data_IF_268436028390
#
_entry.id   IF_268436028390
#
_cell.length_a   1.000
_cell.length_b   1.000
_cell.length_c   1.000
_cell.angle_alpha   90.00
_cell.angle_beta   90.00
_cell.angle_gamma   90.00
#
_symmetry.space_group_name_H-M   'P 1'
#
loop_
_entity.id
_entity.type
_entity.pdbx_description
1 polymer ?
#
# COMPACT_ATOMS: atom_id res chain seq x y z
N UNK A 1 9.47 -28.64 19.63
CA UNK A 1 9.05 -27.08 18.72
C UNK A 1 8.02 -27.01 18.07
N UNK A 2 7.63 -28.09 17.28
CA UNK A 2 6.15 -27.59 16.60
C UNK A 2 5.21 -28.29 17.77
N UNK A 3 5.25 -29.32 18.84
CA UNK A 3 4.09 -29.74 20.17
C UNK A 3 4.27 -28.34 21.05
N UNK A 4 5.43 -28.04 21.17
CA UNK A 4 5.23 -27.01 22.32
C UNK A 4 4.43 -25.13 22.01
N UNK A 5 4.72 -25.39 20.28
CA UNK A 5 4.14 -24.19 19.77
C UNK A 5 2.01 -24.51 20.22
N UNK A 6 2.02 -25.80 19.68
CA UNK A 6 0.61 -26.30 19.93
C UNK A 6 -0.11 -26.13 20.94
N UNK A 7 1.06 -26.67 21.86
CA UNK A 7 0.38 -26.35 23.33
C UNK A 7 0.11 -25.10 24.09
N UNK A 8 1.55 -24.24 23.44
CA UNK A 8 1.24 -22.91 24.11
C UNK A 8 0.03 -21.87 23.14
N UNK A 9 -0.54 -22.45 21.85
CA UNK A 9 -1.48 -21.63 21.26
C UNK A 9 -2.52 -22.47 21.89
N UNK A 10 -3.12 -23.84 22.32
CA UNK A 10 -3.89 -24.50 23.60
C UNK A 10 -3.91 -23.85 24.60
N UNK A 11 -2.84 -23.20 25.14
CA UNK A 11 -3.09 -23.13 26.58
C UNK A 11 -3.42 -21.24 26.16
N UNK A 12 -2.84 -20.48 25.23
CA UNK A 12 -3.68 -18.81 25.43
C UNK A 12 -4.77 -19.12 24.79
N UNK A 13 -5.33 -20.05 23.84
CA UNK A 13 -6.82 -20.01 23.69
C UNK A 13 -7.76 -20.54 25.12
N UNK A 14 -7.42 -21.23 26.02
CA UNK A 14 -7.96 -21.65 27.21
C UNK A 14 -7.93 -20.82 28.43
N UNK A 15 -6.88 -19.80 28.15
CA UNK A 15 -6.83 -18.55 28.94
C UNK A 15 -7.59 -17.54 28.61
N UNK A 16 -8.37 -17.00 27.67
CA UNK A 16 -9.28 -16.89 27.39
C UNK A 16 -10.81 -17.71 27.75
N UNK A 17 -11.15 -17.11 28.89
CA UNK A 17 -12.44 -17.37 29.85
C UNK A 17 -13.72 -16.25 29.27
N UNK A 18 -13.51 -15.75 28.48
CA UNK A 18 -14.72 -15.11 28.25
C UNK A 18 -14.28 -14.96 27.05
N UNK A 19 -16.03 -14.69 26.06
CA UNK A 19 -16.08 -14.61 24.48
C UNK A 19 -15.26 -13.23 24.41
N UNK A 20 -15.80 -12.02 25.25
CA UNK A 20 -15.38 -10.57 24.94
C UNK A 20 -13.54 -10.13 25.29
N UNK A 21 -13.05 -11.34 25.91
CA UNK A 21 -11.75 -10.99 25.87
C UNK A 21 -10.74 -11.78 24.69
N UNK A 22 -11.60 -12.77 24.36
CA UNK A 22 -11.66 -13.47 22.82
C UNK A 22 -11.68 -12.91 21.42
N UNK A 23 -12.97 -11.74 21.63
CA UNK A 23 -13.02 -10.85 20.37
C UNK A 23 -12.19 -9.54 20.92
N UNK A 24 -11.32 -9.24 21.63
CA UNK A 24 -10.75 -8.16 22.41
C UNK A 24 -9.71 -8.30 21.41
N UNK A 25 -8.85 -9.67 21.42
CA UNK A 25 -7.46 -10.15 21.62
C UNK A 25 -7.49 -10.42 20.02
N UNK A 26 -8.59 -10.70 19.05
CA UNK A 26 -8.70 -10.40 17.99
C UNK A 26 -8.62 -9.22 17.12
N UNK A 27 -9.37 -8.40 18.02
CA UNK A 27 -9.45 -7.31 16.77
C UNK A 27 -8.13 -6.52 16.30
N UNK A 28 -7.18 -6.55 16.59
CA UNK A 28 -6.06 -5.73 16.34
C UNK A 28 -5.27 -6.35 14.91
N UNK A 29 -5.42 -8.09 15.21
CA UNK A 29 -5.33 -8.62 14.09
C UNK A 29 -6.75 -8.68 12.52
N UNK A 30 -7.64 -8.20 13.04
CA UNK A 30 -8.55 -7.64 11.71
C UNK A 30 -8.35 -6.27 11.19
N UNK A 31 -7.93 -5.63 12.15
CA UNK A 31 -7.39 -4.48 11.44
C UNK A 31 -6.24 -4.52 11.01
N UNK A 32 -5.74 -5.15 11.24
CA UNK A 32 -3.97 -5.42 10.22
C UNK A 32 -4.30 -6.02 9.15
N UNK A 33 -5.41 -7.11 8.80
CA UNK A 33 -5.90 -7.01 7.94
C UNK A 33 -6.83 -5.95 7.20
N UNK A 34 -7.05 -5.35 7.84
CA UNK A 34 -8.00 -4.57 6.63
C UNK A 34 -7.12 -3.66 6.51
N UNK A 35 -6.42 -2.85 7.44
CA UNK A 35 -4.67 -1.92 6.38
C UNK A 35 -3.89 -2.48 5.68
N UNK A 36 -3.84 -3.79 5.18
CA UNK A 36 -3.11 -4.29 4.79
C UNK A 36 -3.59 -4.51 3.25
N UNK A 37 -5.43 -4.49 2.65
CA UNK A 37 -6.29 -5.41 2.05
C UNK A 37 -6.54 -3.34 1.63
N UNK A 38 -6.53 -2.71 2.32
CA UNK A 38 -6.77 -0.80 1.80
C UNK A 38 -5.15 -0.58 1.06
N UNK A 39 -3.80 -0.66 2.20
CA UNK A 39 -2.62 -0.36 1.45
C UNK A 39 -2.84 -1.79 0.08
N UNK A 40 -2.91 -2.69 -0.65
CA UNK A 40 -3.05 -3.11 -1.56
C UNK A 40 -3.68 -2.59 -2.80
N UNK A 41 -4.82 -2.40 -2.35
CA UNK A 41 -6.32 -1.63 -3.49
C UNK A 41 -5.56 -0.50 -3.27
N UNK A 42 -4.75 0.41 -2.48
CA UNK A 42 -4.35 1.83 -2.74
C UNK A 42 -3.49 1.90 -4.01
N UNK A 43 -2.42 0.90 -3.67
CA UNK A 43 -1.43 0.52 -4.83
C UNK A 43 -1.51 0.10 -6.07
N UNK A 44 -2.70 -1.08 -5.86
CA UNK A 44 -2.83 -1.62 -7.35
C UNK A 44 -4.09 -0.04 -8.04
N UNK A 45 -4.51 0.57 -7.50
CA UNK A 45 -4.78 1.36 -8.01
C UNK A 45 -4.33 2.79 -8.39
N UNK A 46 -3.20 3.30 -7.78
CA UNK A 46 -2.12 3.95 -8.44
C UNK A 46 -1.11 3.27 -9.57
N UNK A 47 -1.07 1.91 -9.45
CA UNK A 47 -0.32 1.58 -10.88
C UNK A 47 -1.22 1.37 -11.90
N UNK A 48 -2.71 1.30 -11.74
CA UNK A 48 -3.59 1.32 -13.11
C UNK A 48 -3.33 2.82 -13.22
N UNK A 49 -3.87 3.51 -13.18
CA UNK A 49 -3.86 4.89 -13.17
C UNK A 49 -2.50 5.79 -13.79
N UNK A 50 -1.29 5.42 -13.30
CA UNK A 50 0.00 4.96 -13.86
C UNK A 50 -0.13 4.41 -15.14
N UNK A 51 -0.52 3.67 -15.64
CA UNK A 51 -0.67 2.78 -17.15
C UNK A 51 -1.60 3.51 -17.69
N UNK A 52 -2.35 3.72 -17.24
CA UNK A 52 -3.61 4.46 -18.07
C UNK A 52 -2.95 5.90 -18.52
N UNK A 53 -2.37 6.29 -17.73
CA UNK A 53 -2.36 7.96 -18.14
C UNK A 53 -0.60 8.01 -19.08
N UNK A 54 0.31 6.77 -18.59
CA UNK A 54 1.41 6.39 -19.70
C UNK A 54 0.63 6.28 -21.26
N UNK A 55 -0.04 5.24 -21.50
CA UNK A 55 -0.89 4.51 -22.37
C UNK A 55 -1.56 6.06 -23.23
N UNK A 56 -2.09 6.96 -22.31
CA UNK A 56 -3.21 7.86 -23.02
C UNK A 56 -1.87 9.21 -23.54
N UNK A 57 -0.60 9.59 -23.06
CA UNK A 57 0.32 9.94 -23.36
C UNK A 57 0.77 9.84 -24.87
N UNK A 58 1.32 8.47 -25.07
CA UNK A 58 1.92 8.22 -25.63
C UNK A 58 0.86 7.57 -27.13
N UNK A 59 -0.40 7.50 -26.82
CA UNK A 59 -0.94 7.48 -28.06
C UNK A 59 -1.26 8.87 -28.33
N UNK A 60 -1.21 10.16 -27.43
CA UNK A 60 -0.74 11.50 -27.76
C UNK A 60 0.27 11.94 -28.83
N UNK A 61 1.54 11.57 -28.27
CA UNK A 61 2.45 11.86 -28.56
C UNK A 61 2.66 11.06 -29.89
N UNK A 62 1.93 9.39 -30.21
CA UNK A 62 2.18 9.33 -31.53
C UNK A 62 1.50 10.28 -32.61
N UNK A 63 0.06 10.60 -31.82
CA UNK A 63 -0.84 11.55 -32.84
C UNK A 63 0.07 12.93 -33.21
N UNK A 64 0.61 13.38 -32.81
CA UNK A 64 1.34 14.57 -32.46
C UNK A 64 2.77 14.57 -33.51
N UNK A 65 3.67 13.36 -33.36
CA UNK A 65 4.78 12.92 -33.90
C UNK A 65 4.02 12.76 -35.76
N UNK A 66 3.37 11.86 -35.96
CA UNK A 66 2.63 11.38 -36.71
C UNK A 66 2.30 12.58 -38.22
N UNK A 67 1.83 14.02 -37.20
CA UNK A 67 1.42 15.37 -37.68
C UNK A 67 2.35 16.60 -38.00
N UNK A 68 3.21 15.89 -37.66
CA UNK A 68 4.93 16.89 -37.29
C UNK A 68 5.98 16.67 -38.73
N UNK A 69 5.97 17.63 -39.91
CA UNK A 69 6.80 17.56 -40.67
C UNK A 69 8.29 17.81 -40.59
N UNK A 70 8.42 18.72 -39.73
CA UNK A 70 9.60 19.79 -39.39
C UNK A 70 10.96 18.38 -38.02
N UNK A 71 11.75 17.86 -38.22
CA UNK A 71 12.70 16.95 -37.49
C UNK A 71 13.00 17.79 -36.45
N UNK A 72 13.29 19.16 -36.00
CA UNK A 72 13.75 19.18 -35.09
C UNK A 72 12.52 19.63 -34.05
N UNK A 73 11.58 20.33 -34.42
CA UNK A 73 9.94 20.10 -33.43
C UNK A 73 10.10 18.43 -33.02
N UNK A 74 10.01 17.71 -34.45
CA UNK A 74 9.49 16.40 -33.68
C UNK A 74 10.20 16.22 -32.56
N UNK A 75 11.76 16.05 -32.79
CA UNK A 75 12.79 15.61 -31.38
C UNK A 75 12.56 16.88 -30.07
N UNK A 76 11.85 17.74 -30.49
CA UNK A 76 11.77 18.35 -29.02
C UNK A 76 10.48 18.21 -28.64
N UNK A 77 9.74 17.76 -29.41
CA UNK A 77 8.33 16.92 -28.26
C UNK A 77 8.71 15.61 -28.23
N UNK A 78 9.80 15.21 -28.81
CA UNK A 78 10.22 13.09 -28.11
C UNK A 78 10.73 13.99 -26.50
N UNK A 79 11.76 14.62 -26.87
CA UNK A 79 12.72 14.84 -25.18
C UNK A 79 11.52 15.30 -23.98
N UNK A 80 10.44 16.14 -24.38
CA UNK A 80 9.77 16.97 -23.57
C UNK A 80 8.48 15.39 -23.30
N UNK A 81 8.03 14.45 -24.28
CA UNK A 81 7.52 13.61 -23.42
C UNK A 81 8.19 12.65 -22.68
N UNK A 82 9.23 12.26 -22.68
CA UNK A 82 10.06 11.26 -22.24
C UNK A 82 10.73 12.06 -20.51
N UNK A 83 11.04 13.50 -20.78
CA UNK A 83 10.66 14.26 -19.55
C UNK A 83 9.65 14.12 -18.26
N UNK A 84 8.72 14.60 -19.29
CA UNK A 84 7.39 14.59 -18.65
C UNK A 84 7.07 13.09 -17.68
N UNK A 85 7.45 12.02 -19.11
CA UNK A 85 7.38 10.07 -18.63
C UNK A 85 8.49 9.84 -17.49
N UNK A 86 9.14 10.17 -17.32
CA UNK A 86 10.29 9.93 -16.09
C UNK A 86 9.56 11.01 -15.17
N UNK A 87 9.04 11.89 -15.18
CA UNK A 87 8.49 12.55 -14.05
C UNK A 87 7.38 11.76 -13.38
N UNK A 88 6.55 11.22 -14.50
CA UNK A 88 5.43 10.90 -13.63
C UNK A 88 5.48 9.36 -13.24
N UNK A 89 6.45 8.49 -13.62
CA UNK A 89 7.22 7.46 -12.89
C UNK A 89 7.63 7.56 -11.69
N UNK A 90 8.42 8.75 -11.19
CA UNK A 90 9.30 9.36 -10.48
C UNK A 90 8.42 9.32 -9.21
N UNK A 91 7.09 10.38 -9.90
CA UNK A 91 6.11 10.66 -9.31
C UNK A 91 5.44 9.52 -8.11
N UNK A 92 4.65 8.35 -9.32
CA UNK A 92 4.06 7.40 -8.80
C UNK A 92 5.19 6.61 -7.75
N UNK A 93 6.41 6.34 -7.83
CA UNK A 93 7.38 6.19 -6.85
C UNK A 93 7.41 6.18 -5.84
N UNK A 94 7.33 7.63 -5.80
CA UNK A 94 7.30 8.97 -4.98
C UNK A 94 6.06 8.38 -3.60
N UNK A 95 4.65 8.37 -4.55
CA UNK A 95 3.26 8.06 -4.21
C UNK A 95 2.95 6.90 -3.66
N UNK A 96 3.84 5.96 -3.98
CA UNK A 96 4.08 4.52 -3.60
C UNK A 96 4.60 4.05 -1.97
N UNK A 97 5.70 4.79 -1.96
CA UNK A 97 6.78 4.87 -1.28
C UNK A 97 6.12 5.51 0.65
N UNK A 98 5.11 6.66 -0.14
CA UNK A 98 4.20 7.58 0.95
C UNK A 98 3.22 6.52 1.56
N UNK A 99 2.71 5.70 0.19
CA UNK A 99 1.23 4.90 0.98
C UNK A 99 2.00 3.53 2.13
N UNK A 100 3.37 3.26 1.84
CA UNK A 100 3.91 1.89 2.58
C UNK A 100 4.20 2.77 3.56
N UNK A 101 4.65 3.68 3.86
CA UNK A 101 5.61 4.37 4.74
C UNK A 101 4.06 4.93 6.03
N UNK A 102 3.12 5.71 5.11
CA UNK A 102 1.60 5.38 6.19
C UNK A 102 1.03 4.43 6.59
N UNK A 103 0.61 3.10 5.89
CA UNK A 103 0.72 1.82 6.66
C UNK A 103 2.12 1.49 7.35
N UNK A 104 3.06 1.63 7.49
CA UNK A 104 3.96 1.30 8.45
C UNK A 104 3.46 2.17 9.79
N UNK A 105 3.26 3.55 9.76
CA UNK A 105 2.99 4.20 11.05
C UNK A 105 1.61 4.00 11.42
N UNK A 106 0.43 3.91 10.89
CA UNK A 106 -0.51 2.90 11.04
C UNK A 106 -0.93 1.61 11.98
N UNK A 107 0.59 1.02 11.21
CA UNK A 107 0.37 -0.70 12.26
C UNK A 107 0.94 -0.40 13.30
N UNK A 108 2.02 0.27 13.06
CA UNK A 108 3.00 1.01 14.91
C UNK A 108 1.98 1.23 16.04
N UNK A 109 0.75 2.16 15.43
CA UNK A 109 0.00 2.70 16.12
C UNK A 109 -1.08 1.99 16.80
N UNK A 110 -1.51 1.40 15.82
CA UNK A 110 -2.02 0.13 16.58
C UNK A 110 -1.85 -0.96 17.23
N UNK A 111 0.02 -1.22 16.93
CA UNK A 111 0.58 -2.31 18.09
C UNK A 111 0.35 -1.74 19.31
N UNK A 112 1.09 -0.01 19.30
CA UNK A 112 1.50 0.21 20.36
C UNK A 112 -0.38 0.43 21.30
N UNK A 113 -1.29 1.06 20.86
CA UNK A 113 -2.88 0.81 21.62
C UNK A 113 -3.03 -0.61 21.85
N UNK A 114 -3.31 -1.37 20.95
CA UNK A 114 -3.49 -3.17 21.63
C UNK A 114 -3.03 -3.13 23.35
N UNK A 115 -0.92 -2.90 23.43
CA UNK A 115 -0.24 -2.79 24.27
C UNK A 115 -0.83 -1.90 25.36
N UNK A 116 -1.35 -1.15 24.99
CA UNK A 116 -1.89 -0.82 26.18
C UNK A 116 -3.49 -0.86 26.26
N UNK A 117 -4.12 -1.17 25.74
CA UNK A 117 -5.24 -1.49 26.41
C UNK A 117 -5.03 -3.30 27.00
N UNK A 118 -4.44 -4.08 26.47
CA UNK A 118 -3.99 -5.25 27.13
C UNK A 118 -3.31 -5.16 28.54
N UNK A 119 -2.59 -3.70 29.08
CA UNK A 119 -1.50 -3.68 29.97
C UNK A 119 -3.48 -2.93 30.79
N UNK A 120 -4.21 -2.43 30.16
CA UNK A 120 -4.85 -1.63 31.26
C UNK A 120 -6.49 -2.91 31.57
N UNK A 121 -6.44 -3.71 30.91
CA UNK A 121 -7.60 -5.27 30.97
C UNK A 121 -6.86 -6.26 32.10
N UNK A 122 -5.56 -6.32 32.14
CA UNK A 122 -4.45 -6.68 32.82
C UNK A 122 -4.33 -5.87 34.42
N UNK A 123 -5.05 -5.11 34.86
CA UNK A 123 -5.31 -4.64 36.29
C UNK A 123 -6.37 -4.98 36.80
#
# INVERSE_FOLDING_TARGET
MFTQLTEQFNTAMKSFNNVEQFSSAMKPFNSLVEINTKTVEQLINQQAALITTIMNDSVAQTKALSAQTDLATAIESQKVFTEALQAKVSASAKEAYDVVTRTSEEVTTLVKDSVTEASTLAK
#
